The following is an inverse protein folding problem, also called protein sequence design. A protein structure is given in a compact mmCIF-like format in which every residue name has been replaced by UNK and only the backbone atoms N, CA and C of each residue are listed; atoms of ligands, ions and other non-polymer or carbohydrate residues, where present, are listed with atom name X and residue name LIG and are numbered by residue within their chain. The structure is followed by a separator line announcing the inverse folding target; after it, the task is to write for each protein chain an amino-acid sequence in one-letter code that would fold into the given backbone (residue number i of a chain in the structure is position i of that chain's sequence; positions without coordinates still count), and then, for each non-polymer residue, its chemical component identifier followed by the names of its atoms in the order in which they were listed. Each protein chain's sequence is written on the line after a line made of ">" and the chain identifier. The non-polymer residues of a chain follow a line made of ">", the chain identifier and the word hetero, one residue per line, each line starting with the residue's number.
data_IF_971708598272
#
_entry.id   IF_971708598272
#
_cell.length_a   1.000
_cell.length_b   1.000
_cell.length_c   1.000
_cell.angle_alpha   90.00
_cell.angle_beta   90.00
_cell.angle_gamma   90.00
#
_symmetry.space_group_name_H-M   'P 1'
#
loop_
_entity.id
_entity.type
_entity.pdbx_description
1 polymer ?
#
# COMPACT_ATOMS: atom_id res chain seq x y z
N UNK A 1 2.20 8.80 9.44
CA UNK A 1 0.79 8.08 8.45
C UNK A 1 0.87 8.67 6.72
N UNK A 2 1.43 9.59 6.37
CA UNK A 2 1.67 10.19 5.15
C UNK A 2 2.87 9.43 4.64
N UNK A 3 4.08 9.64 5.31
CA UNK A 3 5.45 8.75 4.44
C UNK A 3 5.07 7.04 4.17
N UNK A 4 4.38 6.64 5.72
CA UNK A 4 3.97 5.38 5.51
C UNK A 4 3.13 4.74 4.31
N UNK A 5 1.93 5.89 3.92
CA UNK A 5 0.98 5.30 3.01
C UNK A 5 1.48 5.97 1.94
N UNK A 6 2.96 6.61 1.48
CA UNK A 6 3.10 6.94 0.36
C UNK A 6 4.04 5.96 -0.07
N UNK A 7 5.24 5.46 0.99
CA UNK A 7 5.63 4.62 0.59
C UNK A 7 5.59 2.91 0.36
N UNK A 8 4.67 2.89 1.06
CA UNK A 8 3.42 1.22 0.56
C UNK A 8 2.82 1.69 -0.48
N UNK A 9 2.22 2.80 -0.97
CA UNK A 9 1.71 2.95 -2.25
C UNK A 9 2.77 2.89 -3.42
N UNK A 10 3.82 3.86 -3.56
CA UNK A 10 4.22 3.53 -4.33
C UNK A 10 5.14 2.42 -4.73
N UNK A 11 5.29 1.59 -3.33
CA UNK A 11 5.79 0.14 -3.56
C UNK A 11 5.34 -0.92 -4.10
N UNK A 12 3.71 -0.66 -3.96
CA UNK A 12 2.93 -1.87 -4.74
C UNK A 12 2.71 -1.58 -5.62
N UNK A 13 2.48 0.03 -5.95
CA UNK A 13 1.85 -0.23 -7.53
C UNK A 13 2.89 0.26 -8.23
N UNK A 14 4.17 0.74 -8.47
CA UNK A 14 5.25 1.02 -9.16
C UNK A 14 5.82 -0.23 -9.71
N UNK A 15 5.68 -1.42 -9.04
CA UNK A 15 6.38 -2.71 -9.82
C UNK A 15 4.75 -3.25 -10.40
N UNK A 16 3.76 -2.87 -10.29
CA UNK A 16 2.86 -3.13 -11.31
C UNK A 16 3.07 -2.92 -12.74
N UNK A 17 2.97 -1.57 -12.73
CA UNK A 17 3.60 -1.21 -13.94
C UNK A 17 5.02 -2.07 -15.00
N UNK A 18 5.69 -2.45 -14.42
CA UNK A 18 7.01 -3.03 -14.73
C UNK A 18 6.25 -4.61 -15.03
N UNK A 19 5.18 -5.18 -13.83
CA UNK A 19 5.09 -6.50 -14.36
C UNK A 19 4.06 -6.53 -15.66
N UNK A 20 3.24 -5.15 -16.05
CA UNK A 20 2.27 -5.01 -17.06
C UNK A 20 3.29 -5.15 -18.50
N UNK A 21 4.45 -4.45 -18.43
CA UNK A 21 5.00 -4.67 -19.47
C UNK A 21 6.07 -5.86 -20.22
N UNK A 22 6.24 -6.77 -18.53
CA UNK A 22 6.24 -8.02 -19.07
C UNK A 22 5.49 -8.98 -19.21
N UNK A 23 4.35 -9.17 -19.63
CA UNK A 23 3.06 -9.51 -20.27
C UNK A 23 1.80 -9.92 -19.09
N UNK A 24 2.07 -9.51 -18.01
CA UNK A 24 0.95 -10.00 -17.40
C UNK A 24 -0.14 -9.22 -17.35
N UNK A 25 -1.34 -10.23 -17.28
CA UNK A 25 -2.62 -9.80 -17.45
C UNK A 25 -3.25 -9.77 -16.58
N UNK A 26 -4.50 -8.74 -16.24
CA UNK A 26 -4.69 -8.76 -14.67
C UNK A 26 -5.96 -9.80 -14.98
N UNK A 27 -6.06 -9.64 -13.78
CA UNK A 27 -7.00 -10.61 -13.57
C UNK A 27 -6.96 -11.87 -13.35
N UNK A 28 -5.73 -12.41 -13.34
CA UNK A 28 -4.88 -13.93 -13.63
C UNK A 28 -4.87 -14.41 -12.01
N UNK A 29 -5.39 -15.15 -11.65
CA UNK A 29 -5.05 -15.95 -10.10
C UNK A 29 -3.80 -16.78 -10.22
N UNK A 30 -3.38 -17.39 -10.96
CA UNK A 30 -2.21 -17.92 -11.04
C UNK A 30 -0.86 -17.83 -12.07
N UNK A 31 0.44 -17.64 -11.69
CA UNK A 31 1.27 -17.62 -12.93
C UNK A 31 2.38 -18.68 -12.58
N UNK A 32 3.11 -19.11 -13.56
CA UNK A 32 3.95 -20.11 -13.70
C UNK A 32 5.13 -19.52 -13.12
N UNK A 33 6.38 -20.52 -12.41
CA UNK A 33 7.22 -19.83 -11.26
C UNK A 33 7.87 -19.59 -12.29
N UNK A 34 8.40 -20.35 -13.58
CA UNK A 34 9.75 -20.01 -14.38
C UNK A 34 9.31 -19.07 -15.25
N UNK A 35 8.41 -18.00 -15.33
CA UNK A 35 8.22 -16.71 -16.06
C UNK A 35 8.99 -15.26 -15.45
N UNK A 36 9.54 -15.63 -14.24
CA UNK A 36 10.10 -14.57 -13.66
C UNK A 36 9.41 -13.36 -12.70
N UNK A 37 8.06 -13.87 -12.83
CA UNK A 37 7.23 -12.50 -12.42
C UNK A 37 7.01 -12.54 -10.62
N UNK A 38 7.45 -13.86 -10.13
CA UNK A 38 7.15 -14.27 -9.25
C UNK A 38 8.09 -13.05 -7.98
N UNK A 39 9.31 -12.54 -8.41
CA UNK A 39 9.96 -11.55 -7.45
C UNK A 39 9.34 -10.50 -7.10
N UNK A 40 8.62 -9.72 -8.42
CA UNK A 40 8.13 -8.53 -8.74
C UNK A 40 6.37 -8.77 -7.85
N UNK A 41 6.10 -9.89 -7.81
CA UNK A 41 4.46 -10.52 -7.25
C UNK A 41 5.06 -10.12 -5.53
N UNK A 42 6.31 -10.83 -5.52
CA UNK A 42 6.30 -10.69 -3.64
C UNK A 42 6.71 -9.50 -3.10
N UNK A 43 7.42 -8.55 -3.88
CA UNK A 43 7.61 -7.17 -3.56
C UNK A 43 6.46 -6.68 -3.31
N UNK A 44 5.42 -6.36 -4.23
CA UNK A 44 4.17 -6.29 -4.60
C UNK A 44 4.04 -6.01 -3.14
N UNK A 45 3.34 -7.63 -3.16
CA UNK A 45 2.95 -8.31 -1.65
C UNK A 45 3.46 -7.75 -0.43
N UNK A 46 4.79 -7.29 -0.40
CA UNK A 46 5.18 -6.59 1.29
C UNK A 46 5.15 -5.40 1.12
N UNK A 47 5.11 -4.51 0.35
CA UNK A 47 4.66 -3.16 0.31
C UNK A 47 3.18 -2.89 -0.04
N UNK A 48 2.42 -3.66 0.29
CA UNK A 48 0.57 -4.14 -0.02
C UNK A 48 0.85 -4.51 1.89
N UNK A 49 0.73 -5.12 2.57
CA UNK A 49 1.35 -4.97 4.05
C UNK A 49 1.31 -3.64 4.99
N UNK A 50 2.89 -3.19 4.14
CA UNK A 50 3.26 -1.58 4.77
C UNK A 50 1.56 -1.01 4.23
N UNK A 51 1.06 -0.87 3.02
CA UNK A 51 0.30 -0.07 3.15
C UNK A 51 -1.44 -0.09 3.51
N UNK A 52 -1.55 -1.54 4.01
CA UNK A 52 -2.25 -1.34 4.80
C UNK A 52 -2.20 -1.18 6.40
N UNK A 53 -1.08 -2.03 7.09
CA UNK A 53 -0.65 -0.99 7.99
C UNK A 53 -0.78 0.19 8.34
N UNK A 54 -0.28 0.99 7.22
CA UNK A 54 -0.46 2.73 7.58
C UNK A 54 -1.62 3.17 8.06
N UNK A 55 -2.60 2.29 6.97
CA UNK A 55 -4.42 2.52 7.98
C UNK A 55 -4.16 2.90 9.59
N UNK A 56 -3.16 1.99 10.12
CA UNK A 56 -3.19 1.82 11.59
C UNK A 56 -3.00 3.28 12.55
N UNK A 57 -2.24 3.83 12.02
CA UNK A 57 -1.74 5.26 12.65
C UNK A 57 -2.53 5.69 12.08
N UNK A 58 -3.70 6.17 11.36
CA UNK A 58 -4.52 6.71 10.51
C UNK A 58 -5.73 6.73 11.69
N UNK A 59 -6.03 5.45 11.72
CA UNK A 59 -7.62 5.63 12.93
C UNK A 59 -6.97 5.80 14.20
N UNK A 60 -5.78 5.14 14.61
CA UNK A 60 -5.17 6.16 15.72
C UNK A 60 -5.41 7.29 16.07
N UNK A 61 -4.45 8.26 15.02
CA UNK A 61 -4.94 9.90 14.91
C UNK A 61 -6.68 9.91 15.40
N UNK A 62 -7.07 9.70 14.46
CA UNK A 62 -8.71 9.92 13.93
C UNK A 62 -9.03 9.58 15.85
N UNK A 63 -9.34 8.41 15.97
CA UNK A 63 -9.59 8.33 17.76
C UNK A 63 -9.09 9.04 18.22
N UNK A 64 -7.51 9.35 18.63
CA UNK A 64 -7.38 10.19 19.56
C UNK A 64 -7.58 11.38 19.57
N UNK A 65 -7.69 11.84 18.29
CA UNK A 65 -8.20 13.73 17.96
C UNK A 65 -9.78 13.90 18.42
N UNK A 66 -10.38 12.68 18.05
CA UNK A 66 -12.12 12.51 18.26
C UNK A 66 -12.21 12.89 20.16
N UNK A 67 -11.31 11.56 20.81
CA UNK A 67 -11.47 11.71 22.22
C UNK A 67 -11.24 12.83 23.14
N UNK A 68 -9.60 12.84 22.71
CA UNK A 68 -8.72 14.07 23.30
C UNK A 68 -8.11 15.69 22.74
N UNK A 69 -8.79 15.19 21.46
CA UNK A 69 -8.41 16.90 20.30
C UNK A 69 -8.86 17.74 21.41
N UNK A 70 -8.10 19.09 21.16
CA UNK A 70 -8.63 20.41 21.55
C UNK A 70 -9.43 20.84 20.86
N UNK A 71 -11.05 21.49 21.52
CA UNK A 71 -11.69 22.24 20.53
C UNK A 71 -10.64 23.25 20.01
N UNK A 72 -11.34 23.21 18.70
CA UNK A 72 -10.99 24.64 17.85
C UNK A 72 -11.64 25.62 17.92
N UNK A 73 -11.43 26.98 18.61
CA UNK A 73 -12.39 27.83 17.93
C UNK A 73 -12.67 28.50 17.18
N UNK A 74 -13.15 29.78 17.04
CA UNK A 74 -13.32 30.06 15.37
C UNK A 74 -12.22 30.92 15.13
N UNK A 75 -11.75 31.12 14.15
CA UNK A 75 -10.63 31.97 13.76
C UNK A 75 -11.66 32.29 12.48
#
# INVERSE_FOLDING_TARGET
>A
TFWTLFIGFHGTFLVQHWLGVNGMQRRIPDYLAVEGLTTLNTVSTIFSFLLGSSLLPFFYNVWKTAKYGKPVGVD
#
